data_IF_796779922674
#
_entry.id   IF_796779922674
#
_cell.length_a   1.000
_cell.length_b   1.000
_cell.length_c   1.000
_cell.angle_alpha   90.00
_cell.angle_beta   90.00
_cell.angle_gamma   90.00
#
_symmetry.space_group_name_H-M   'P 1'
#
loop_
_entity.id
_entity.type
_entity.pdbx_description
1 polymer ?
#
# COMPACT_ATOMS: atom_id res chain seq x y z
N UNK A 1 -11.10 38.07 7.91
CA UNK A 1 -9.69 37.46 8.22
C UNK A 1 -9.82 36.17 8.89
N UNK A 2 -10.11 34.85 8.85
CA UNK A 2 -9.87 33.42 9.05
C UNK A 2 -10.00 32.75 7.92
N UNK A 3 -9.53 33.28 6.35
CA UNK A 3 -8.75 32.57 5.23
C UNK A 3 -7.48 32.58 5.34
N UNK A 4 -6.57 33.18 6.21
CA UNK A 4 -5.20 32.94 5.79
C UNK A 4 -5.01 31.51 6.89
N UNK A 5 -5.46 31.48 8.04
CA UNK A 5 -5.31 30.56 8.81
C UNK A 5 -5.32 28.89 8.22
N UNK A 6 -6.88 28.63 7.83
CA UNK A 6 -6.44 27.98 7.33
C UNK A 6 -5.65 27.20 5.98
N UNK A 7 -4.83 28.09 5.05
CA UNK A 7 -3.90 27.72 4.02
C UNK A 7 -2.56 27.11 4.93
N UNK A 8 -2.11 27.62 5.90
CA UNK A 8 -0.97 27.58 6.59
C UNK A 8 -1.28 26.26 7.15
N UNK A 9 -2.14 25.86 7.79
CA UNK A 9 -2.51 24.56 8.61
C UNK A 9 -2.32 22.75 7.43
N UNK A 10 -3.03 23.39 6.49
CA UNK A 10 -2.99 22.54 5.63
C UNK A 10 -1.58 22.13 4.77
N UNK A 11 -1.04 23.61 4.45
CA UNK A 11 0.48 23.38 3.74
C UNK A 11 1.50 22.54 5.12
N UNK A 12 1.10 22.66 6.30
CA UNK A 12 2.14 21.92 7.64
C UNK A 12 2.36 20.55 7.22
N UNK A 13 0.59 19.99 7.37
CA UNK A 13 -0.03 18.35 7.07
C UNK A 13 0.66 17.96 6.11
N UNK A 14 0.93 18.35 4.76
CA UNK A 14 1.29 18.05 3.54
C UNK A 14 2.64 17.86 3.79
N UNK A 15 3.19 19.01 4.21
CA UNK A 15 4.70 18.92 5.06
C UNK A 15 4.86 18.09 5.78
N UNK A 16 4.50 17.37 6.38
CA UNK A 16 4.87 16.31 7.48
C UNK A 16 4.57 15.29 6.85
N UNK A 17 3.58 15.00 5.84
CA UNK A 17 3.41 13.69 5.63
C UNK A 17 4.46 13.54 4.11
N UNK A 18 5.21 14.21 3.52
CA UNK A 18 6.24 14.88 2.77
C UNK A 18 7.22 14.45 3.50
N UNK A 19 7.92 14.69 4.76
CA UNK A 19 9.05 14.81 5.22
C UNK A 19 9.24 13.52 5.70
N UNK A 20 7.66 12.62 6.17
CA UNK A 20 7.52 11.44 6.88
C UNK A 20 8.10 9.95 5.68
N UNK A 21 7.49 10.76 4.29
CA UNK A 21 7.83 9.46 3.14
C UNK A 21 9.20 9.56 2.72
N UNK A 22 10.13 11.13 2.71
CA UNK A 22 11.33 11.33 2.53
C UNK A 22 12.02 10.43 3.53
N UNK A 23 11.53 10.35 5.01
CA UNK A 23 12.26 9.29 6.25
C UNK A 23 12.19 7.71 5.71
N UNK A 24 11.36 7.53 4.98
CA UNK A 24 11.08 6.08 4.79
C UNK A 24 11.62 6.04 3.72
N UNK A 25 12.11 6.65 2.45
CA UNK A 25 12.82 6.37 1.49
C UNK A 25 13.99 6.27 1.77
N UNK A 26 14.48 7.18 2.64
CA UNK A 26 15.73 7.04 3.51
C UNK A 26 16.44 6.30 3.70
N UNK A 27 15.29 4.87 4.68
CA UNK A 27 15.59 4.24 5.60
C UNK A 27 15.49 2.85 4.89
N UNK A 28 14.62 2.68 3.85
CA UNK A 28 13.93 1.25 3.37
C UNK A 28 14.50 0.97 2.21
N UNK A 29 14.77 -0.20 1.73
CA UNK A 29 15.52 -0.76 0.73
C UNK A 29 14.76 -1.75 -0.19
N UNK A 30 15.07 -1.67 -1.22
CA UNK A 30 14.65 -3.24 -2.15
C UNK A 30 15.76 -3.85 -2.68
N UNK A 31 15.73 -4.84 -2.46
CA UNK A 31 16.39 -5.84 -3.05
C UNK A 31 16.42 -6.89 -3.85
N UNK A 32 16.51 -7.27 -4.86
CA UNK A 32 16.45 -8.75 -5.66
C UNK A 32 17.10 -9.84 -5.16
N UNK A 33 16.65 -11.08 -4.96
CA UNK A 33 16.88 -12.11 -4.62
C UNK A 33 17.48 -12.95 -6.07
N UNK A 34 18.77 -13.55 -5.44
CA UNK A 34 18.58 -14.37 -7.01
C UNK A 34 17.49 -15.55 -7.20
N UNK A 35 17.58 -15.35 -8.70
CA UNK A 35 16.18 -16.22 -9.18
C UNK A 35 15.66 -17.42 -9.05
N UNK A 36 14.49 -17.11 -8.38
CA UNK A 36 13.23 -18.59 -8.67
C UNK A 36 12.73 -17.75 -10.03
N UNK A 37 12.46 -19.19 -10.88
CA UNK A 37 12.50 -19.09 -12.14
C UNK A 37 10.78 -18.49 -12.61
N UNK A 38 9.95 -18.53 -11.10
CA UNK A 38 8.25 -18.64 -11.32
C UNK A 38 8.21 -17.27 -10.95
N UNK A 39 8.82 -16.14 -10.44
CA UNK A 39 8.51 -15.08 -9.74
C UNK A 39 9.88 -13.97 -9.68
N UNK A 40 9.80 -13.11 -9.68
CA UNK A 40 10.91 -11.90 -9.05
C UNK A 40 10.85 -11.78 -7.65
N UNK A 41 11.76 -12.07 -6.57
CA UNK A 41 11.57 -11.76 -5.00
C UNK A 41 12.44 -10.78 -5.13
N UNK A 42 11.57 -9.91 -4.53
CA UNK A 42 12.48 -8.59 -3.70
C UNK A 42 12.19 -8.31 -2.06
N UNK A 43 13.50 -8.33 -1.48
CA UNK A 43 13.22 -7.88 -0.08
C UNK A 43 13.02 -7.07 0.36
N UNK A 44 12.39 -6.21 1.37
CA UNK A 44 12.24 -5.37 1.55
C UNK A 44 12.88 -5.10 3.35
N UNK A 45 13.54 -4.43 3.17
CA UNK A 45 14.42 -3.97 4.36
C UNK A 45 14.59 -2.72 5.02
N UNK A 46 14.99 -2.36 6.42
CA UNK A 46 14.84 -1.18 7.05
C UNK A 46 13.59 -0.61 7.72
N UNK A 47 12.80 -1.47 7.39
CA UNK A 47 11.01 -1.03 7.80
C UNK A 47 11.15 -1.03 9.49
N UNK A 48 11.74 -2.07 10.21
CA UNK A 48 11.63 -2.25 11.23
C UNK A 48 12.15 -1.15 12.45
N UNK A 49 12.59 -0.13 11.87
CA UNK A 49 12.97 1.40 12.53
C UNK A 49 11.90 1.70 13.12
N UNK A 50 12.36 2.39 14.36
CA UNK A 50 10.70 3.16 15.32
C UNK A 50 10.64 4.28 14.49
N UNK A 51 11.96 4.93 13.72
CA UNK A 51 11.51 6.15 12.99
C UNK A 51 10.46 5.60 11.69
N UNK A 52 10.74 5.12 11.38
CA UNK A 52 10.04 4.02 10.14
C UNK A 52 8.51 3.79 10.55
N UNK A 53 8.54 3.12 11.11
CA UNK A 53 7.21 3.14 12.26
C UNK A 53 6.00 4.86 12.33
N UNK A 54 6.92 5.61 13.01
CA UNK A 54 6.28 6.68 13.13
C UNK A 54 5.97 7.61 11.71
N UNK A 55 6.62 7.57 11.09
CA UNK A 55 6.79 8.17 9.67
C UNK A 55 5.89 7.21 8.77
N UNK A 56 6.08 5.33 9.00
CA UNK A 56 4.87 5.32 8.31
C UNK A 56 3.05 5.11 8.73
N UNK A 57 3.26 5.98 10.11
CA UNK A 57 1.85 6.34 11.15
C UNK A 57 1.39 7.49 10.24
N UNK A 58 2.57 8.66 10.25
CA UNK A 58 1.98 9.65 9.42
C UNK A 58 1.64 9.66 8.29
N UNK A 59 1.92 8.99 7.37
CA UNK A 59 1.51 9.04 5.50
C UNK A 59 0.42 7.93 5.78
N UNK A 60 0.25 6.56 6.36
CA UNK A 60 -1.02 5.57 6.99
C UNK A 60 -2.52 7.14 6.81
N UNK A 61 -2.09 8.34 8.04
CA UNK A 61 -2.96 9.25 8.48
C UNK A 61 -3.39 10.42 7.29
N UNK A 62 -2.19 10.50 6.42
CA UNK A 62 -1.98 11.22 5.21
C UNK A 62 -2.95 10.66 4.08
N UNK A 63 -2.89 9.40 3.91
CA UNK A 63 -3.40 8.00 2.76
C UNK A 63 -5.35 8.51 3.35
N UNK A 64 -5.52 8.55 4.60
CA UNK A 64 -7.02 8.27 4.85
C UNK A 64 -7.57 9.86 4.70
N UNK A 65 -6.75 11.19 5.00
CA UNK A 65 -7.60 12.38 4.76
C UNK A 65 -7.17 12.58 3.24
N UNK A 66 -6.61 11.76 2.05
CA UNK A 66 -6.22 11.91 0.82
C UNK A 66 -4.91 12.99 0.24
N UNK A 67 -4.33 13.12 1.20
CA UNK A 67 -3.35 13.73 1.46
C UNK A 67 -1.92 13.21 0.56
N UNK A 68 -2.03 11.85 0.28
CA UNK A 68 -1.00 11.05 -0.47
C UNK A 68 -1.68 10.68 -1.62
N UNK A 69 -1.08 11.20 -2.92
CA UNK A 69 -1.25 11.16 -4.19
C UNK A 69 -0.11 10.61 -5.39
N UNK A 70 -0.03 9.79 -6.27
CA UNK A 70 1.06 9.57 -7.20
C UNK A 70 1.46 11.53 -7.88
N UNK A 71 0.45 11.97 -7.52
CA UNK A 71 0.31 13.20 -8.45
C UNK A 71 0.09 14.06 -7.53
N UNK A 72 0.71 14.66 -6.85
CA UNK A 72 0.55 15.48 -5.35
C UNK A 72 -0.29 16.88 -6.22
N UNK A 73 -0.44 17.50 -6.85
CA UNK A 73 -1.49 18.69 -6.82
C UNK A 73 -2.32 18.81 -6.60
N UNK A 74 -3.39 17.73 -6.39
CA UNK A 74 -5.18 18.09 -5.40
C UNK A 74 -5.04 17.61 -4.01
N UNK A 75 -4.27 17.41 -3.61
CA UNK A 75 -4.21 17.34 -1.94
C UNK A 75 -4.47 18.14 -1.61
N UNK A 76 -3.76 19.42 -1.70
CA UNK A 76 -3.91 20.99 -0.95
C UNK A 76 -5.74 21.09 -1.03
N UNK A 77 -6.06 21.02 -1.89
CA UNK A 77 -7.57 21.55 -2.08
C UNK A 77 -8.70 20.86 -1.52
N UNK A 78 -8.39 19.44 -0.95
CA UNK A 78 -9.02 18.67 -0.36
C UNK A 78 -8.87 18.90 1.03
N UNK A 79 -7.97 19.13 1.81
CA UNK A 79 -7.55 19.26 3.23
C UNK A 79 -8.13 20.52 3.57
N UNK A 80 -9.85 20.48 3.80
CA UNK A 80 -10.15 21.58 4.16
C UNK A 80 -10.98 20.77 5.57
N UNK A 81 -9.71 21.04 6.70
CA UNK A 81 -10.14 20.35 7.88
C UNK A 81 -10.81 21.37 8.89
N UNK A 82 -11.83 21.28 9.10
CA UNK A 82 -12.64 21.94 10.70
C UNK A 82 -12.42 20.85 11.78
N UNK A 83 -12.86 21.37 13.38
CA UNK A 83 -12.76 20.68 14.24
C UNK A 83 -13.68 19.35 14.09
N UNK A 84 -14.32 19.38 13.32
CA UNK A 84 -15.58 17.90 13.12
C UNK A 84 -14.71 17.02 12.06
N UNK A 85 -14.54 17.31 11.26
CA UNK A 85 -12.96 16.59 10.44
C UNK A 85 -12.15 16.00 11.40
N UNK A 86 -11.25 16.70 12.44
CA UNK A 86 -10.68 15.86 13.40
C UNK A 86 -10.86 14.94 14.27
N UNK A 87 -12.35 14.92 14.85
CA UNK A 87 -13.24 14.15 15.54
C UNK A 87 -13.47 13.42 14.64
N UNK A 88 -13.94 13.46 13.40
CA UNK A 88 -14.42 12.11 12.10
C UNK A 88 -12.95 11.38 12.16
N UNK A 89 -12.21 11.75 11.67
CA UNK A 89 -10.53 11.15 11.62
C UNK A 89 -9.86 10.23 12.94
N UNK A 90 -10.20 10.95 14.02
CA UNK A 90 -9.85 10.27 15.08
C UNK A 90 -10.68 8.99 15.74
N UNK A 91 -11.81 9.30 15.18
CA UNK A 91 -12.76 7.95 14.99
C UNK A 91 -12.74 7.24 14.05
N UNK A 92 -12.21 7.39 13.10
CA UNK A 92 -12.11 6.33 11.88
C UNK A 92 -10.97 5.55 12.32
N UNK A 93 -9.36 6.34 12.57
CA UNK A 93 -8.16 5.55 13.19
C UNK A 93 -8.56 4.65 13.73
N UNK A 94 -9.42 5.00 15.23
CA UNK A 94 -9.97 4.17 16.33
C UNK A 94 -10.67 3.32 16.07
N UNK A 95 -11.23 2.98 15.01
CA UNK A 95 -12.60 2.13 14.12
C UNK A 95 -11.22 0.65 13.58
N UNK A 96 -10.12 1.38 12.14
CA UNK A 96 -9.03 0.97 11.88
C UNK A 96 -8.52 0.40 12.96
N UNK A 97 -7.83 0.49 13.57
CA UNK A 97 -6.59 0.32 14.32
C UNK A 97 -6.47 -0.39 15.83
N UNK A 98 -7.99 0.32 16.30
CA UNK A 98 -8.27 -0.21 17.88
C UNK A 98 -7.79 1.47 18.68
N UNK A 99 -8.32 1.79 19.86
CA UNK A 99 -8.19 2.74 20.82
C UNK A 99 -6.96 2.41 21.60
N UNK A 100 -6.24 1.31 21.86
CA UNK A 100 -4.85 1.15 21.66
C UNK A 100 -4.14 -0.54 22.02
N UNK A 101 -3.22 -0.55 21.93
CA UNK A 101 -2.51 -1.69 21.58
C UNK A 101 -2.89 -3.03 22.48
N UNK A 102 -4.04 -2.97 23.71
CA UNK A 102 -4.24 -3.81 24.85
C UNK A 102 -5.26 -4.73 23.84
N UNK A 103 -4.93 -6.20 23.20
CA UNK A 103 -6.00 -7.11 22.86
C UNK A 103 -6.08 -8.39 23.53
N UNK A 104 -6.75 -8.37 24.69
CA UNK A 104 -7.19 -9.41 25.75
C UNK A 104 -8.18 -10.23 25.57
N UNK A 105 -9.18 -10.15 25.18
CA UNK A 105 -10.41 -11.10 24.46
C UNK A 105 -10.01 -11.82 23.01
N UNK A 106 -10.29 -13.04 23.10
CA UNK A 106 -10.35 -13.82 21.73
C UNK A 106 -10.78 -12.91 20.36
N UNK A 107 -11.66 -11.97 20.81
CA UNK A 107 -12.30 -10.83 19.98
C UNK A 107 -11.61 -9.99 18.84
N UNK A 108 -11.06 -9.30 20.12
CA UNK A 108 -10.25 -8.21 20.06
C UNK A 108 -8.47 -8.75 19.51
N UNK A 109 -8.25 -10.06 19.63
CA UNK A 109 -7.00 -10.49 19.27
C UNK A 109 -7.20 -10.84 18.02
N UNK A 110 -8.78 -11.95 17.54
CA UNK A 110 -9.11 -11.67 16.12
C UNK A 110 -8.57 -10.55 15.41
N UNK A 111 -9.38 -8.94 15.52
CA UNK A 111 -9.23 -7.90 14.91
C UNK A 111 -7.91 -8.11 15.05
N UNK A 112 -6.96 -7.37 16.03
CA UNK A 112 -6.16 -7.17 15.81
C UNK A 112 -4.74 -8.08 14.12
N UNK A 113 -5.34 -9.16 14.55
CA UNK A 113 -4.56 -10.33 13.95
C UNK A 113 -5.26 -10.56 12.26
N UNK A 114 -6.63 -9.87 11.70
CA UNK A 114 -6.84 -10.38 10.95
C UNK A 114 -7.65 -9.56 10.13
N UNK A 115 -7.59 -8.19 10.84
CA UNK A 115 -8.11 -7.03 10.30
C UNK A 115 -6.98 -5.44 10.66
N UNK A 116 -6.86 -5.45 11.88
CA UNK A 116 -6.01 -4.23 11.16
C UNK A 116 -4.15 -4.07 11.24
N UNK A 117 -3.60 -5.50 11.48
CA UNK A 117 -2.27 -5.80 10.93
C UNK A 117 -2.58 -5.99 9.71
N UNK A 118 -3.58 -6.83 8.79
CA UNK A 118 -3.95 -6.71 7.52
C UNK A 118 -3.74 -5.44 7.11
N UNK A 119 -4.63 -4.86 7.53
CA UNK A 119 -4.87 -3.36 6.74
C UNK A 119 -3.50 -2.26 6.87
N UNK A 120 -2.66 -2.68 7.79
CA UNK A 120 -1.40 -1.68 8.09
C UNK A 120 -0.37 -2.43 7.18
N UNK A 121 -0.43 -3.72 6.80
CA UNK A 121 0.45 -4.10 5.59
C UNK A 121 0.21 -4.07 4.44
N UNK A 122 -1.42 -3.49 3.89
CA UNK A 122 -1.80 -3.12 2.76
C UNK A 122 -1.80 -1.26 2.71
N UNK A 123 -1.28 -1.09 3.67
CA UNK A 123 -0.95 0.47 4.17
C UNK A 123 1.03 0.01 3.80
N UNK A 124 1.63 -0.37 4.39
CA UNK A 124 3.06 -0.26 4.04
C UNK A 124 3.40 -1.06 2.07
N UNK A 125 2.09 -1.47 1.58
CA UNK A 125 2.35 -1.83 0.34
C UNK A 125 2.11 -0.82 -0.40
N UNK A 126 1.05 0.29 -0.24
CA UNK A 126 0.78 1.83 -0.89
C UNK A 126 1.90 2.30 -0.78
N UNK A 127 2.67 2.17 0.49
CA UNK A 127 3.97 3.51 0.66
C UNK A 127 4.78 3.13 0.09
N UNK A 128 5.27 1.44 -0.34
CA UNK A 128 6.10 1.21 -1.11
C UNK A 128 6.14 1.55 -2.71
N UNK A 129 4.79 1.18 -3.00
CA UNK A 129 4.36 1.49 -4.30
C UNK A 129 4.36 3.44 -4.58
N UNK A 130 3.93 4.35 -3.53
CA UNK A 130 3.93 5.76 -3.49
C UNK A 130 5.54 6.38 -3.42
N UNK A 131 6.50 5.43 -2.64
CA UNK A 131 8.29 5.72 -2.81
C UNK A 131 8.87 5.45 -4.21
N UNK A 132 8.39 4.17 -4.80
CA UNK A 132 8.43 4.01 -6.65
C UNK A 132 8.23 5.04 -7.42
N UNK A 133 7.93 5.90 -7.01
CA UNK A 133 7.42 7.31 -7.89
C UNK A 133 8.82 8.12 -7.42
N UNK A 134 9.56 8.29 -6.35
CA UNK A 134 10.58 9.06 -6.04
C UNK A 134 11.60 8.34 -6.63
N UNK A 135 11.79 7.20 -6.42
CA UNK A 135 12.96 5.82 -6.97
C UNK A 135 12.37 5.17 -8.21
N UNK A 136 12.38 5.15 -9.66
CA UNK A 136 11.53 4.60 -10.09
C UNK A 136 12.66 2.65 -10.23
N UNK A 137 13.14 2.51 -9.19
CA UNK A 137 13.32 0.99 -8.71
C UNK A 137 13.10 0.07 -9.25
N UNK A 138 13.17 -1.15 -8.33
CA UNK A 138 13.30 -2.94 -8.54
C UNK A 138 11.51 -2.99 -8.87
N UNK A 139 10.81 -1.80 -8.17
CA UNK A 139 9.35 -2.53 -7.32
C UNK A 139 8.61 -3.22 -9.01
N UNK A 140 8.70 -2.26 -9.55
CA UNK A 140 7.37 -2.18 -10.84
C UNK A 140 8.61 -2.23 -12.41
N UNK A 141 9.75 -1.83 -11.74
CA UNK A 141 10.72 -1.02 -13.19
C UNK A 141 9.91 -0.37 -14.12
N UNK A 142 9.15 0.63 -13.52
CA UNK A 142 8.73 1.75 -14.25
C UNK A 142 8.22 3.00 -13.29
N UNK A 143 7.76 4.13 -13.87
CA UNK A 143 7.07 5.05 -13.17
C UNK A 143 5.88 4.97 -13.02
N UNK A 144 4.97 5.28 -11.66
CA UNK A 144 3.17 4.93 -11.10
C UNK A 144 2.76 6.24 -11.58
N UNK A 145 1.86 6.58 -12.39
CA UNK A 145 1.12 7.60 -12.87
C UNK A 145 -0.25 7.70 -12.12
N UNK A 146 -0.95 6.39 -11.59
CA UNK A 146 -1.90 6.65 -11.62
C UNK A 146 -1.73 5.45 -10.19
N UNK A 147 -2.76 5.86 -8.87
CA UNK A 147 -2.59 4.72 -7.86
C UNK A 147 -3.51 5.02 -7.24
N UNK A 148 -4.73 3.69 -7.25
CA UNK A 148 -5.96 3.97 -6.20
C UNK A 148 -5.16 4.29 -4.68
N UNK A 149 -6.27 4.79 -3.97
CA UNK A 149 -6.32 4.68 -2.91
C UNK A 149 -6.67 3.86 -2.27
N UNK A 150 -5.97 3.52 -1.01
CA UNK A 150 -6.11 3.06 -0.04
C UNK A 150 -7.76 2.68 -0.08
N UNK A 151 -8.23 1.40 0.49
CA UNK A 151 -9.27 1.29 1.30
C UNK A 151 -9.45 1.83 2.64
N UNK A 152 -10.44 2.63 3.33
CA UNK A 152 -10.41 3.42 3.97
C UNK A 152 -11.20 2.56 5.02
N UNK A 153 -11.42 1.46 4.86
CA UNK A 153 -11.88 0.14 6.04
C UNK A 153 -11.69 -1.25 5.77
N UNK A 154 -11.20 -1.97 6.86
CA UNK A 154 -10.51 -2.83 6.87
C UNK A 154 -11.00 -4.17 6.00
N UNK A 155 -12.33 -4.27 5.79
CA UNK A 155 -13.28 -5.07 5.35
C UNK A 155 -13.91 -4.51 3.89
N UNK A 156 -13.39 -4.07 3.32
CA UNK A 156 -13.57 -3.13 2.32
C UNK A 156 -13.17 -4.49 0.92
N UNK A 157 -14.15 -5.11 0.37
CA UNK A 157 -13.40 -5.97 -0.67
C UNK A 157 -13.08 -4.96 -2.08
N UNK A 158 -12.21 -5.88 -2.30
CA UNK A 158 -11.38 -5.38 -3.72
C UNK A 158 -9.73 -5.90 -3.79
N UNK A 159 -9.07 -5.13 -4.65
CA UNK A 159 -7.72 -5.36 -4.69
C UNK A 159 -6.81 -4.59 -3.74
N UNK A 160 -6.01 -5.46 -3.14
CA UNK A 160 -5.22 -4.34 -1.67
C UNK A 160 -4.91 -3.05 -2.46
N UNK A 161 -4.26 -2.90 -3.83
CA UNK A 161 -3.39 -1.89 -4.74
C UNK A 161 -4.23 -2.15 -6.02
N UNK A 162 -4.34 -0.99 -7.10
CA UNK A 162 -4.45 -1.23 -7.96
C UNK A 162 -3.57 0.50 -8.64
N UNK A 163 -2.78 -0.47 -9.33
CA UNK A 163 -1.80 1.30 -10.01
C UNK A 163 -1.66 1.24 -11.18
N UNK A 164 -1.66 2.27 -12.44
CA UNK A 164 -1.63 2.58 -13.72
C UNK A 164 0.20 3.07 -13.71
N UNK A 165 0.97 2.23 -14.42
CA UNK A 165 2.43 2.72 -14.66
C UNK A 165 3.35 2.94 -16.06
N UNK A 166 4.17 3.10 -15.87
CA UNK A 166 4.86 3.34 -17.51
C UNK A 166 6.14 2.51 -17.16
N UNK A 167 6.32 1.30 -18.22
CA UNK A 167 7.48 0.95 -18.63
C UNK A 167 8.16 1.37 -19.32
N UNK A 168 9.03 1.65 -19.99
CA UNK A 168 9.52 2.29 -21.12
C UNK A 168 8.70 3.07 -22.28
N UNK A 169 7.60 2.90 -22.77
CA UNK A 169 6.81 3.50 -23.38
C UNK A 169 5.03 2.69 -23.38
N UNK A 170 5.63 1.56 -22.47
CA UNK A 170 3.81 0.82 -22.56
C UNK A 170 3.05 1.31 -21.07
N UNK A 171 1.92 1.87 -21.46
CA UNK A 171 0.84 1.76 -20.21
C UNK A 171 1.06 0.19 -19.70
N UNK A 172 1.23 -0.16 -18.20
CA UNK A 172 0.90 -1.44 -17.62
C UNK A 172 -0.03 -1.11 -16.34
N UNK A 173 -0.23 -2.58 -15.94
CA UNK A 173 -1.88 -2.02 -14.61
C UNK A 173 -0.61 -3.10 -13.32
N UNK A 174 -0.57 -3.03 -12.33
CA UNK A 174 0.04 -3.37 -11.31
C UNK A 174 -1.22 -3.47 -10.26
N UNK A 175 -1.53 -4.61 -10.11
CA UNK A 175 -2.38 -5.13 -8.90
C UNK A 175 -1.40 -6.04 -7.92
N UNK A 176 -1.98 -5.45 -6.73
CA UNK A 176 -1.39 -5.85 -5.46
C UNK A 176 -2.25 -6.38 -4.45
N UNK A 177 -1.81 -7.17 -4.11
CA UNK A 177 -2.55 -8.13 -2.86
C UNK A 177 -1.46 -8.26 -1.65
N UNK A 178 -1.86 -7.79 -0.22
CA UNK A 178 -0.84 -8.14 0.61
C UNK A 178 -1.61 -8.72 1.87
N UNK A 179 -0.32 -9.51 2.24
CA UNK A 179 -0.91 -10.23 3.90
C UNK A 179 0.60 -10.27 4.49
N UNK A 180 -0.75 -10.42 5.72
CA UNK A 180 0.55 -10.39 6.81
C UNK A 180 0.03 -12.00 7.74
N UNK A 181 0.98 -12.62 8.42
CA UNK A 181 1.02 -13.58 9.31
C UNK A 181 2.03 -13.40 9.51
N UNK A 182 2.23 -13.87 11.25
CA UNK A 182 3.48 -14.21 12.08
C UNK A 182 4.28 -14.95 11.42
N UNK A 183 2.93 -16.19 11.46
CA UNK A 183 3.84 -17.96 11.47
C UNK A 183 4.03 -18.56 9.81
N UNK A 184 3.04 -18.13 8.86
CA UNK A 184 2.82 -18.60 8.12
C UNK A 184 2.86 -17.84 6.11
N UNK A 185 3.70 -17.35 6.36
CA UNK A 185 3.89 -16.87 4.74
C UNK A 185 3.69 -17.39 3.67
N UNK A 186 4.12 -18.82 3.94
CA UNK A 186 4.01 -19.55 2.38
C UNK A 186 2.72 -19.75 2.63
N UNK A 187 1.79 -19.96 3.35
CA UNK A 187 0.19 -19.85 2.83
C UNK A 187 -0.18 -19.26 2.24
N UNK A 188 0.13 -17.53 3.26
CA UNK A 188 -0.28 -16.77 3.02
C UNK A 188 0.01 -15.89 1.48
N UNK A 189 1.32 -16.35 1.15
CA UNK A 189 1.29 -16.13 -0.77
C UNK A 189 0.51 -17.46 -1.39
N UNK A 190 0.38 -18.26 -1.08
CA UNK A 190 -0.53 -19.13 -1.62
C UNK A 190 -1.83 -18.24 -1.94
N UNK A 191 -2.59 -17.73 -0.62
CA UNK A 191 -3.88 -17.10 -0.84
C UNK A 191 -4.09 -16.10 -1.54
N UNK A 192 -2.84 -14.81 -1.67
CA UNK A 192 -2.80 -13.95 -2.80
C UNK A 192 -2.77 -15.01 -3.78
N UNK A 193 -2.14 -15.50 -4.69
CA UNK A 193 -1.60 -15.91 -5.52
C UNK A 193 -3.12 -16.83 -6.19
N UNK A 194 -3.87 -17.26 -5.15
CA UNK A 194 -5.13 -17.46 -5.84
C UNK A 194 -6.56 -16.59 -6.33
N UNK A 195 -6.27 -15.45 -5.33
CA UNK A 195 -6.82 -13.95 -5.69
C UNK A 195 -6.32 -13.87 -7.70
N UNK A 196 -4.97 -13.60 -7.64
CA UNK A 196 -4.38 -13.32 -9.18
C UNK A 196 -5.09 -14.70 -9.91
N UNK A 197 -5.12 -16.06 -9.57
CA UNK A 197 -5.73 -16.92 -10.31
C UNK A 197 -7.12 -16.63 -10.78
N UNK A 198 -7.86 -16.09 -9.63
CA UNK A 198 -9.69 -15.63 -10.16
C UNK A 198 -9.44 -14.73 -11.30
N UNK A 199 -8.36 -13.66 -10.98
CA UNK A 199 -8.83 -12.52 -12.18
C UNK A 199 -7.98 -13.33 -13.51
N UNK A 200 -7.27 -13.75 -13.68
CA UNK A 200 -6.69 -14.60 -14.77
C UNK A 200 -8.10 -15.82 -15.02
N UNK A 201 -8.76 -15.99 -14.62
CA UNK A 201 -10.27 -17.12 -14.62
C UNK A 201 -10.74 -15.68 -15.60
N UNK A 202 -11.27 -14.54 -15.40
CA UNK A 202 -11.75 -13.91 -15.40
C UNK A 202 -12.88 -13.07 -14.65
N UNK A 203 -12.59 -13.67 -13.29
CA UNK A 203 -13.33 -13.39 -11.99
C UNK A 203 -12.74 -11.92 -11.93
N UNK A 204 -13.46 -11.05 -10.87
CA UNK A 204 -13.28 -9.95 -10.83
C UNK A 204 -13.15 -8.79 -11.96
N UNK A 205 -13.23 -9.15 -13.07
CA UNK A 205 -12.74 -7.91 -14.25
C UNK A 205 -13.58 -6.65 -14.38
N UNK A 206 -14.61 -6.93 -13.80
CA UNK A 206 -15.81 -5.64 -13.98
C UNK A 206 -15.52 -4.91 -13.09
N UNK A 207 -15.07 -5.57 -11.48
CA UNK A 207 -15.05 -4.75 -10.51
C UNK A 207 -13.27 -3.38 -10.80
N UNK A 208 -12.12 -4.76 -11.76
CA UNK A 208 -10.96 -4.21 -12.43
C UNK A 208 -11.37 -2.77 -13.44
N UNK A 209 -12.15 -3.04 -14.42
CA UNK A 209 -12.80 -2.05 -15.10
C UNK A 209 -13.18 -0.84 -14.27
N UNK A 210 -14.10 -0.81 -12.88
CA UNK A 210 -14.58 0.30 -12.86
C UNK A 210 -13.22 1.23 -11.68
N UNK A 211 -12.39 0.21 -11.02
CA UNK A 211 -11.29 0.90 -10.85
C UNK A 211 -10.46 1.58 -11.83
N UNK A 212 -10.00 0.67 -12.82
CA UNK A 212 -9.45 1.74 -14.44
C UNK A 212 -9.59 2.84 -14.74
N UNK A 213 -10.91 3.25 -14.98
CA UNK A 213 -12.34 3.96 -15.14
C UNK A 213 -12.01 5.61 -14.45
N UNK A 214 -11.48 4.95 -12.72
CA UNK A 214 -11.15 5.86 -12.06
C UNK A 214 -10.21 6.55 -12.05
N UNK A 215 -8.92 5.88 -12.60
CA UNK A 215 -7.73 5.66 -12.42
C UNK A 215 -7.34 6.71 -13.65
N UNK A 216 -8.40 5.91 -14.79
CA UNK A 216 -8.18 7.20 -16.19
C UNK A 216 -7.83 8.52 -15.95
N UNK A 217 -9.01 8.98 -15.23
CA UNK A 217 -9.14 10.51 -15.12
C UNK A 217 -8.07 11.37 -14.33
N UNK A 218 -6.64 10.59 -13.51
CA UNK A 218 -5.36 11.05 -13.98
C UNK A 218 -4.52 11.19 -14.60
N UNK A 219 -4.64 10.47 -15.99
CA UNK A 219 -3.57 10.14 -16.82
C UNK A 219 -3.55 11.17 -18.14
N UNK A 220 -2.57 11.54 -18.69
CA UNK A 220 -2.34 12.66 -19.66
C UNK A 220 -3.59 11.59 -20.66
N UNK A 221 -3.77 12.41 -21.86
CA UNK A 221 -4.56 12.24 -23.01
C UNK A 221 -3.86 10.99 -24.20
N UNK A 222 -2.87 10.79 -23.88
CA UNK A 222 -2.12 10.16 -24.52
C UNK A 222 -2.06 8.78 -23.63
N UNK A 223 -1.96 8.97 -22.49
CA UNK A 223 -1.89 7.63 -21.81
C UNK A 223 -3.22 7.18 -21.52
N UNK A 224 -4.21 8.07 -21.43
CA UNK A 224 -5.71 7.27 -21.29
C UNK A 224 -5.87 6.87 -22.39
N UNK A 225 -5.40 7.04 -23.40
CA UNK A 225 -5.92 6.19 -24.87
C UNK A 225 -5.54 4.88 -24.82
N UNK A 226 -4.42 4.27 -24.33
CA UNK A 226 -3.62 2.85 -23.99
C UNK A 226 -4.96 2.58 -23.15
N UNK A 227 -5.27 3.07 -22.20
CA UNK A 227 -6.35 2.10 -20.92
C UNK A 227 -7.05 1.12 -21.81
N UNK A 228 -7.68 2.01 -22.76
CA UNK A 228 -8.86 0.83 -23.72
C UNK A 228 -8.31 -0.02 -24.35
N UNK A 229 -7.07 -0.30 -24.60
CA UNK A 229 -6.73 -1.27 -25.99
C UNK A 229 -6.01 -2.36 -25.37
N UNK A 230 -5.08 -1.76 -24.52
CA UNK A 230 -3.66 -3.05 -23.84
C UNK A 230 -3.32 -2.89 -22.27
N UNK A 231 -4.02 -1.92 -21.49
CA UNK A 231 -3.22 -2.51 -20.43
C UNK A 231 -4.03 -4.02 -19.30
N UNK A 232 -5.04 -4.05 -19.62
CA UNK A 232 -5.15 -5.79 -18.95
C UNK A 232 -3.95 -6.86 -19.85
N UNK A 233 -3.80 -6.59 -20.32
CA UNK A 233 -3.08 -7.38 -20.83
C UNK A 233 -1.46 -6.90 -20.44
N UNK A 234 -1.09 -6.22 -20.40
CA UNK A 234 0.02 -5.55 -19.43
C UNK A 234 0.15 -5.83 -17.96
N UNK A 235 -0.31 -7.22 -17.27
CA UNK A 235 -0.27 -6.93 -16.15
C UNK A 235 0.88 -7.43 -15.22
N UNK A 236 0.97 -6.85 -14.27
CA UNK A 236 2.28 -7.22 -13.01
C UNK A 236 1.53 -7.20 -12.08
N UNK A 237 1.86 -8.20 -11.50
CA UNK A 237 1.39 -8.93 -9.83
C UNK A 237 1.70 -9.13 -8.64
N UNK A 238 1.81 -8.32 -7.87
CA UNK A 238 2.84 -7.74 -6.38
C UNK A 238 1.94 -8.53 -5.38
N UNK A 239 2.04 -10.12 -5.49
CA UNK A 239 2.13 -10.16 -4.04
C UNK A 239 3.20 -9.86 -2.69
N UNK A 240 2.29 -8.84 -1.20
CA UNK A 240 3.32 -8.53 -0.55
C UNK A 240 3.15 -9.40 0.55
N UNK A 241 4.15 -10.14 0.75
CA UNK A 241 4.00 -10.76 2.16
C UNK A 241 4.62 -9.95 3.59
N UNK A 242 4.10 -9.55 4.49
CA UNK A 242 5.19 -9.57 5.89
C UNK A 242 4.80 -10.45 6.50
N UNK A 243 5.71 -11.27 7.22
CA UNK A 243 5.97 -12.13 7.84
C UNK A 243 6.88 -11.90 8.87
N UNK A 244 7.18 -13.02 10.52
CA UNK A 244 8.28 -13.08 11.04
C UNK A 244 8.89 -13.99 10.58
N UNK A 245 8.29 -15.72 10.80
CA UNK A 245 8.94 -17.17 10.67
C UNK A 245 9.51 -17.27 8.91
N UNK A 246 10.91 -17.00 9.04
CA UNK A 246 11.04 -17.26 7.56
C UNK A 246 10.43 -18.32 6.83
N UNK A 247 10.06 -17.75 5.48
CA UNK A 247 9.92 -18.91 4.42
C UNK A 247 10.86 -18.58 3.29
N UNK A 248 11.24 -19.95 2.30
CA UNK A 248 12.05 -19.48 1.31
C UNK A 248 11.62 -18.93 0.28
N UNK A 249 11.37 -17.88 0.13
CA UNK A 249 11.17 -17.27 -1.44
C UNK A 249 12.07 -17.44 -2.64
N UNK A 250 13.12 -17.80 -2.64
CA UNK A 250 13.81 -18.38 -3.85
C UNK A 250 13.46 -19.76 -4.64
N UNK A 251 12.58 -20.34 -3.17
CA UNK A 251 11.93 -21.51 -4.01
C UNK A 251 10.82 -21.25 -5.18
N UNK A 252 10.87 -21.59 -6.29
CA UNK A 252 10.00 -21.67 -7.39
C UNK A 252 8.43 -22.34 -6.49
N UNK A 253 7.41 -21.19 -7.16
CA UNK A 253 5.91 -21.86 -6.63
C UNK A 253 5.15 -22.02 -7.74
N UNK A 254 4.46 -23.41 -7.68
CA UNK A 254 3.72 -23.68 -8.51
C UNK A 254 2.64 -22.59 -8.64
N UNK A 255 2.21 -22.20 -7.51
CA UNK A 255 1.18 -20.76 -7.42
C UNK A 255 1.39 -19.73 -8.45
N UNK A 256 2.75 -19.55 -8.26
CA UNK A 256 2.58 -18.23 -8.87
C UNK A 256 3.57 -18.62 -11.16
N UNK A 257 3.81 -19.88 -10.96
CA UNK A 257 4.28 -20.29 -12.31
C UNK A 257 3.31 -20.09 -12.99
N UNK A 258 1.88 -20.92 -12.39
CA UNK A 258 0.61 -20.80 -13.12
C UNK A 258 -0.25 -19.81 -13.45
N UNK A 259 0.25 -18.73 -12.96
CA UNK A 259 -0.17 -17.35 -13.23
C UNK A 259 -0.26 -16.74 -14.98
N UNK A 260 -1.12 -16.19 -15.56
CA UNK A 260 -0.65 -15.62 -16.62
C UNK A 260 0.52 -14.93 -17.33
N UNK A 261 0.77 -13.55 -16.68
CA UNK A 261 1.54 -12.82 -16.61
C UNK A 261 3.18 -13.52 -16.70
N UNK A 262 4.08 -13.11 -17.41
CA UNK A 262 5.22 -13.58 -17.71
C UNK A 262 6.18 -13.58 -16.46
N UNK A 263 7.44 -14.31 -16.29
CA UNK A 263 7.87 -13.90 -14.56
C UNK A 263 8.40 -12.77 -14.56
N UNK A 264 9.00 -11.81 -14.87
CA UNK A 264 9.39 -10.62 -14.57
C UNK A 264 7.30 -9.49 -14.52
N UNK A 265 6.47 -9.85 -14.39
CA UNK A 265 5.72 -8.92 -14.19
C UNK A 265 5.20 -9.93 -12.82
N UNK A 266 5.52 -10.81 -12.41
CA UNK A 266 5.56 -11.43 -11.04
C UNK A 266 5.97 -11.23 -10.36
N UNK A 267 5.80 -9.77 -9.06
CA UNK A 267 7.16 -9.21 -8.26
C UNK A 267 6.29 -9.66 -6.99
N UNK A 268 7.30 -10.35 -6.60
CA UNK A 268 6.54 -11.18 -4.76
C UNK A 268 8.05 -10.06 -3.97
N UNK A 269 6.92 -9.27 -2.99
CA UNK A 269 7.71 -8.51 -1.89
C UNK A 269 7.68 -9.08 -0.84
N UNK A 270 8.49 -8.97 -0.29
CA UNK A 270 9.14 -10.03 0.92
C UNK A 270 9.59 -8.99 2.43
N UNK A 271 8.67 -8.95 3.57
CA UNK A 271 8.82 -8.18 4.48
C UNK A 271 8.51 -8.95 5.79
N UNK A 272 10.28 -9.04 5.81
CA UNK A 272 10.18 -10.11 7.59
C UNK A 272 10.17 -9.12 8.25
N UNK A 273 9.35 -9.07 9.33
CA UNK A 273 9.94 -8.43 10.57
C UNK A 273 10.14 -9.35 11.89
N UNK A 274 10.95 -9.06 12.80
CA UNK A 274 11.79 -9.60 13.44
C UNK A 274 10.73 -9.41 14.80
N UNK A 275 10.03 -8.50 14.90
CA UNK A 275 8.71 -8.80 16.19
C UNK A 275 7.85 -8.03 15.28
N UNK A 276 7.06 -8.96 14.69
CA UNK A 276 5.25 -8.94 14.23
C UNK A 276 4.55 -8.14 14.78
N UNK A 277 4.33 -8.08 16.34
CA UNK A 277 3.39 -7.30 16.89
C UNK A 277 3.46 -5.84 17.38
N UNK A 278 5.35 -5.84 17.73
CA UNK A 278 5.70 -4.72 18.01
C UNK A 278 5.73 -3.58 16.98
N UNK A 279 5.93 -4.29 15.83
CA UNK A 279 6.13 -3.21 14.62
C UNK A 279 4.51 -2.79 14.62
N UNK A 280 3.17 -3.59 13.94
CA UNK A 280 2.36 -3.00 14.03
C UNK A 280 1.56 -2.19 15.26
N UNK A 281 2.12 -2.21 16.42
CA UNK A 281 1.68 -1.59 17.64
C UNK A 281 2.17 -0.36 17.33
N UNK A 282 3.61 -0.70 17.16
CA UNK A 282 4.06 0.84 16.78
C UNK A 282 3.84 1.75 15.81
N UNK A 283 3.58 1.74 14.33
CA UNK A 283 2.42 1.85 13.31
C UNK A 283 1.42 2.61 14.07
N UNK A 284 0.62 1.90 14.96
CA UNK A 284 -0.64 2.33 15.67
C UNK A 284 -0.61 3.16 16.45
N UNK A 285 0.14 2.81 17.12
CA UNK A 285 0.64 4.37 17.88
C UNK A 285 1.03 5.32 17.28
N UNK A 286 2.02 5.30 16.15
CA UNK A 286 1.82 6.69 15.45
C UNK A 286 1.27 7.32 14.87
N UNK A 287 0.10 6.25 14.06
CA UNK A 287 -0.61 7.12 13.25
C UNK A 287 -2.08 7.58 15.00
N UNK A 288 -2.09 7.34 16.04
CA UNK A 288 -3.07 7.97 16.88
C UNK A 288 -2.21 9.45 17.22
N UNK A 289 -0.68 9.42 17.53
CA UNK A 289 -0.78 10.88 17.70
C UNK A 289 -0.81 11.12 15.95
N UNK A 290 -0.34 11.25 15.61
CA UNK A 290 -0.20 11.77 14.16
C UNK A 290 -1.88 12.32 13.47
N UNK A 291 -2.67 12.16 14.29
CA UNK A 291 -4.11 12.84 14.04
C UNK A 291 -4.14 13.99 14.53
N UNK A 292 -3.34 14.28 15.80
CA UNK A 292 -3.36 15.50 16.95
C UNK A 292 -2.40 16.42 15.89
N UNK A 293 -1.25 15.91 15.17
CA UNK A 293 0.01 16.75 14.33
C UNK A 293 -0.59 16.88 12.87
N UNK A 294 -1.24 16.21 12.32
CA UNK A 294 -1.62 16.58 10.94
C UNK A 294 -2.79 17.67 11.12
N UNK A 295 -3.73 17.44 11.35
CA UNK A 295 -5.59 18.22 11.84
C UNK A 295 -5.40 19.23 12.61
N UNK A 296 -5.09 20.49 12.06
CA UNK A 296 -4.48 21.55 12.66
C UNK A 296 -5.76 22.84 12.48
#
# INVERSE_FOLDING_TARGET
MAVGGIQSGVVLSLQLVEAALDEIAASVSLRALPEPSSHTALVVSGVESSEVARSLGRVLVGLLLGAVRCNVSLAAALLVGGADDREQLAGDVVELIGANNSFVTDGEILFRDTKRNAWLAEGLLHVLLVLQNRDPGELLGGRIHALRQMHPIPTQQGFDAVALYVRGDVLSLAIGESKASRLDGSGQLTQAAKIFKSLDSGDHLRHLRQELMALEGYLSTELAGQVANSVLKQRCYVPSIVHEVPFDARRDRVTLKDLTPPREHKRLLIIRLQDFHGFFDAVADAMREAVTEIVV
#
